data_IF_749097801723
#
_entry.id   IF_749097801723
#
_cell.length_a   1.000
_cell.length_b   1.000
_cell.length_c   1.000
_cell.angle_alpha   90.00
_cell.angle_beta   90.00
_cell.angle_gamma   90.00
#
_symmetry.space_group_name_H-M   'P 1'
#
loop_
_entity.id
_entity.type
_entity.pdbx_description
1 polymer ?
#
# COMPACT_ATOMS: atom_id res chain seq x y z
N UNK A 1 -23.64 -6.52 -14.47
CA UNK A 1 -22.83 -7.62 -13.92
C UNK A 1 -22.82 -7.08 -12.16
N UNK A 2 -22.94 -8.71 -11.33
CA UNK A 2 -23.12 -9.16 -9.89
C UNK A 2 -21.48 -9.79 -9.66
N UNK A 3 -21.43 -9.01 -8.40
CA UNK A 3 -20.08 -9.44 -8.06
C UNK A 3 -20.38 -10.06 -6.20
N UNK A 4 -19.84 -10.69 -6.00
CA UNK A 4 -19.45 -11.16 -4.59
C UNK A 4 -19.08 -10.78 -3.45
N UNK A 5 -17.74 -9.68 -4.04
CA UNK A 5 -17.46 -9.15 -2.79
C UNK A 5 -16.73 -7.77 -3.74
N UNK A 6 -16.65 -6.73 -2.84
CA UNK A 6 -16.01 -5.36 -3.45
C UNK A 6 -14.74 -5.80 -3.93
N UNK A 7 -13.75 -6.80 -3.51
CA UNK A 7 -12.50 -7.06 -3.66
C UNK A 7 -12.71 -7.37 -5.59
N UNK A 8 -13.57 -8.25 -5.80
CA UNK A 8 -13.80 -8.67 -7.34
C UNK A 8 -13.89 -7.44 -8.43
N UNK A 9 -14.29 -6.35 -7.52
CA UNK A 9 -14.27 -5.36 -8.47
C UNK A 9 -12.99 -4.70 -8.35
N UNK A 10 -11.72 -4.68 -7.68
CA UNK A 10 -10.55 -4.26 -8.14
C UNK A 10 -9.85 -4.64 -9.84
N UNK A 11 -9.42 -3.15 -9.99
CA UNK A 11 -9.08 -3.60 -11.34
C UNK A 11 -10.33 -3.29 -12.74
N UNK A 12 -9.63 -4.03 -13.41
CA UNK A 12 -10.22 -4.24 -15.27
C UNK A 12 -10.63 -2.69 -15.53
N UNK A 13 -9.96 -1.54 -14.73
CA UNK A 13 -10.44 0.31 -15.13
C UNK A 13 -10.34 -0.01 -16.13
N UNK A 14 -10.81 1.56 -16.91
CA UNK A 14 -10.79 1.95 -17.74
C UNK A 14 -9.45 2.67 -18.83
N UNK A 15 -9.30 2.70 -19.47
CA UNK A 15 -7.86 3.08 -20.17
C UNK A 15 -8.95 4.23 -21.66
N UNK A 16 -8.07 5.10 -21.60
CA UNK A 16 -9.20 5.91 -22.58
C UNK A 16 -7.85 6.73 -23.00
N UNK A 17 -7.93 7.18 -24.77
CA UNK A 17 -6.99 8.39 -25.30
C UNK A 17 -7.18 9.60 -24.63
N UNK A 18 -6.09 10.29 -24.63
CA UNK A 18 -6.31 11.86 -24.42
C UNK A 18 -5.91 12.25 -25.53
N UNK A 19 -7.21 13.15 -25.57
CA UNK A 19 -7.21 13.86 -27.20
C UNK A 19 -6.71 14.82 -27.73
N UNK A 20 -6.68 16.25 -26.25
CA UNK A 20 -6.23 17.74 -26.61
C UNK A 20 -4.80 17.39 -26.34
N UNK A 21 -4.04 16.28 -26.45
CA UNK A 21 -2.59 16.24 -26.26
C UNK A 21 -1.36 15.78 -26.84
N UNK A 22 -0.74 15.80 -27.55
CA UNK A 22 0.47 15.26 -28.23
C UNK A 22 1.55 15.66 -28.09
N UNK A 23 2.56 14.75 -27.41
CA UNK A 23 3.97 15.51 -27.35
C UNK A 23 4.36 14.09 -28.68
N UNK A 24 4.87 15.14 -29.67
CA UNK A 24 6.00 14.30 -30.51
C UNK A 24 4.97 14.04 -31.83
N UNK A 25 3.28 14.03 -32.09
CA UNK A 25 2.27 13.27 -32.72
C UNK A 25 2.33 11.96 -32.17
N UNK A 26 2.84 11.92 -30.58
CA UNK A 26 2.45 10.43 -29.78
C UNK A 26 0.58 10.33 -29.15
N UNK A 27 0.15 8.99 -29.44
CA UNK A 27 -0.81 8.79 -28.77
C UNK A 27 -0.50 8.54 -27.22
N UNK A 28 -1.07 9.11 -26.41
CA UNK A 28 -1.22 9.05 -24.99
C UNK A 28 -2.95 8.57 -24.23
N UNK A 29 -2.69 7.67 -23.94
CA UNK A 29 -3.19 6.51 -22.88
C UNK A 29 -3.53 6.72 -21.81
N UNK A 30 -4.43 6.63 -20.95
CA UNK A 30 -4.49 6.86 -19.56
C UNK A 30 -5.24 5.80 -19.01
N UNK A 31 -4.25 4.49 -17.87
CA UNK A 31 -5.05 4.30 -17.19
C UNK A 31 -5.74 4.42 -15.78
N UNK A 32 -7.36 4.52 -16.36
CA UNK A 32 -8.12 5.36 -14.98
C UNK A 32 -7.97 4.42 -13.82
N UNK A 33 -7.02 4.22 -13.08
CA UNK A 33 -7.19 3.19 -11.83
C UNK A 33 -8.03 4.29 -10.37
N UNK A 34 -7.72 5.39 -10.81
CA UNK A 34 -9.12 5.59 -9.55
C UNK A 34 -10.61 5.33 -9.87
N UNK A 35 -10.98 4.42 -10.49
CA UNK A 35 -11.72 3.68 -10.73
C UNK A 35 -11.66 2.54 -9.66
N UNK A 36 -10.79 1.85 -9.38
CA UNK A 36 -10.77 0.77 -8.04
C UNK A 36 -11.72 1.66 -6.61
N UNK A 37 -12.15 0.54 -5.91
CA UNK A 37 -13.09 0.75 -4.98
C UNK A 37 -12.35 1.37 -4.05
N UNK A 38 -11.17 1.58 -3.61
CA UNK A 38 -10.68 2.68 -3.03
C UNK A 38 -10.01 3.65 -3.43
N UNK A 39 -10.21 4.18 -4.80
CA UNK A 39 -10.15 5.00 -5.70
C UNK A 39 -8.55 5.45 -5.87
N UNK A 40 -7.94 4.31 -6.23
CA UNK A 40 -6.26 4.55 -6.60
C UNK A 40 -5.81 2.98 -7.06
N UNK A 41 -4.71 3.16 -7.73
CA UNK A 41 -4.08 1.71 -8.21
C UNK A 41 -3.13 1.02 -6.95
N UNK A 42 -3.28 1.49 -5.42
CA UNK A 42 -2.66 0.75 -4.41
C UNK A 42 -4.08 -0.31 -3.68
N UNK A 43 -5.19 -0.47 -4.41
CA UNK A 43 -6.24 -1.59 -3.87
C UNK A 43 -5.48 -2.93 -4.84
N UNK A 44 -5.09 -2.86 -6.06
CA UNK A 44 -4.26 -3.85 -6.41
C UNK A 44 -3.27 -4.25 -5.88
N UNK A 45 -2.33 -2.92 -5.30
CA UNK A 45 -1.06 -3.62 -4.35
C UNK A 45 -1.51 -4.61 -2.86
N UNK A 46 -2.47 -3.86 -2.00
CA UNK A 46 -3.08 -4.27 -1.13
C UNK A 46 -3.43 -5.70 -1.38
N UNK A 47 -4.49 -6.23 -2.29
CA UNK A 47 -5.22 -7.57 -2.06
C UNK A 47 -4.06 -8.62 -2.37
N UNK A 48 -3.03 -8.42 -3.45
CA UNK A 48 -1.66 -8.95 -4.07
C UNK A 48 -0.77 -9.53 -2.51
N UNK A 49 -0.88 -8.83 -2.07
CA UNK A 49 0.05 -8.56 -0.58
C UNK A 49 -0.53 -9.86 0.52
N UNK A 50 -2.02 -9.30 0.35
CA UNK A 50 -2.79 -10.29 1.32
C UNK A 50 -2.90 -11.79 1.17
N UNK A 51 -3.35 -11.41 -0.37
CA UNK A 51 -3.70 -13.02 -0.98
C UNK A 51 -2.31 -13.60 -0.93
N UNK A 52 -1.06 -13.21 -1.56
CA UNK A 52 0.27 -13.20 -1.45
C UNK A 52 0.76 -14.09 0.11
N UNK A 53 0.71 -13.31 0.92
CA UNK A 53 1.00 -13.71 2.39
C UNK A 53 -0.31 -14.71 3.11
N UNK A 54 -1.37 -15.21 2.09
CA UNK A 54 -2.34 -16.41 2.96
C UNK A 54 -1.68 -17.01 1.91
N UNK A 55 -1.69 -17.65 0.56
CA UNK A 55 -0.83 -18.35 -0.32
C UNK A 55 0.18 -18.95 0.63
N UNK A 56 0.76 -18.56 0.99
CA UNK A 56 2.52 -18.49 1.61
C UNK A 56 2.15 -19.06 3.24
N UNK A 57 1.23 -19.22 3.82
CA UNK A 57 0.84 -19.46 5.18
C UNK A 57 1.91 -18.59 5.88
N UNK A 58 1.72 -17.03 5.24
CA UNK A 58 2.57 -15.87 6.26
C UNK A 58 1.35 -14.91 6.96
N UNK A 59 -0.13 -15.20 6.69
CA UNK A 59 -1.41 -14.82 7.07
C UNK A 59 -2.31 -15.28 7.44
N UNK A 60 -2.54 -15.78 8.75
CA UNK A 60 -3.89 -17.07 9.15
C UNK A 60 -4.46 -15.57 9.64
N UNK A 61 -5.83 -16.70 9.36
CA UNK A 61 -7.02 -16.19 10.28
C UNK A 61 -6.73 -15.71 11.61
N UNK A 62 -7.43 -14.32 12.28
CA UNK A 62 -7.01 -13.62 13.13
C UNK A 62 -5.46 -12.97 13.61
N UNK A 63 -4.33 -13.36 12.62
CA UNK A 63 -3.72 -12.84 12.26
C UNK A 63 -3.59 -10.45 12.38
N UNK A 64 -2.63 -9.79 12.78
CA UNK A 64 -2.82 -9.09 12.78
C UNK A 64 -2.11 -8.22 11.49
N UNK A 65 -2.71 -7.87 10.78
CA UNK A 65 -1.63 -6.28 9.58
C UNK A 65 -1.32 -5.29 10.62
N UNK A 66 0.24 -5.11 10.38
CA UNK A 66 0.52 -3.70 10.47
C UNK A 66 1.29 -2.83 9.00
N UNK A 67 0.79 -1.89 9.15
CA UNK A 67 1.12 -1.19 7.53
C UNK A 67 1.93 0.23 8.03
N UNK A 68 2.97 0.88 7.57
CA UNK A 68 3.40 2.47 8.25
C UNK A 68 2.89 3.28 6.81
N UNK A 69 2.16 3.82 6.53
CA UNK A 69 1.89 4.33 5.49
C UNK A 69 0.60 5.89 6.01
N UNK A 70 0.71 7.19 5.35
CA UNK A 70 -0.72 8.17 5.54
C UNK A 70 -1.47 8.40 4.08
N UNK A 71 -0.89 7.38 3.04
CA UNK A 71 -1.27 7.48 1.98
C UNK A 71 -2.17 6.34 1.62
N UNK A 72 -2.40 6.07 0.09
CA UNK A 72 -3.70 5.47 -0.49
C UNK A 72 -3.26 3.54 -0.17
N UNK A 73 -2.25 3.57 -0.30
CA UNK A 73 -1.87 2.17 0.33
C UNK A 73 -2.40 2.23 1.76
N UNK A 74 -2.87 2.84 2.88
CA UNK A 74 -3.30 2.71 3.70
C UNK A 74 -5.01 2.14 3.61
N UNK A 75 -5.28 3.00 3.05
CA UNK A 75 -6.78 2.70 2.71
C UNK A 75 -7.35 1.50 1.81
N UNK A 76 -6.21 1.42 0.76
CA UNK A 76 -6.95 0.04 -0.07
C UNK A 76 -6.31 -1.30 1.27
N UNK A 77 -5.52 -1.01 1.89
CA UNK A 77 -5.24 -2.17 3.11
C UNK A 77 -6.52 -2.38 4.09
N UNK A 78 -6.73 -1.05 4.08
CA UNK A 78 -7.88 -0.87 5.00
C UNK A 78 -9.30 -1.97 4.72
N UNK A 79 -9.84 -1.33 3.55
CA UNK A 79 -10.77 -1.95 2.89
C UNK A 79 -10.55 -3.82 2.31
N UNK A 80 -9.07 -4.32 1.82
CA UNK A 80 -9.23 -5.72 1.96
C UNK A 80 -9.29 -6.25 3.01
N UNK A 81 -8.97 -5.61 4.12
CA UNK A 81 -8.29 -6.02 5.94
C UNK A 81 -10.12 -6.18 5.83
N UNK A 82 -10.75 -5.45 6.04
CA UNK A 82 -12.07 -4.97 6.40
C UNK A 82 -12.90 -6.14 5.57
N UNK A 83 -12.89 -6.62 4.33
CA UNK A 83 -13.26 -7.51 3.56
C UNK A 83 -12.95 -9.03 3.87
N UNK A 84 -11.63 -9.42 4.50
CA UNK A 84 -11.03 -10.49 4.77
C UNK A 84 -10.92 -11.02 6.09
N UNK A 85 -11.90 -10.05 6.95
CA UNK A 85 -11.39 -10.19 8.06
C UNK A 85 -10.60 -10.07 8.91
N UNK A 86 -9.10 -9.50 8.46
CA UNK A 86 -8.09 -8.94 9.19
C UNK A 86 -7.96 -7.93 10.10
N UNK A 87 -7.77 -7.80 11.34
CA UNK A 87 -7.15 -6.64 12.20
C UNK A 87 -6.17 -5.92 11.39
N UNK A 88 -6.31 -4.65 11.50
CA UNK A 88 -5.24 -3.51 10.43
C UNK A 88 -4.83 -2.47 11.11
N UNK A 89 -3.47 -2.53 11.75
CA UNK A 89 -3.15 -1.32 12.58
C UNK A 89 -2.27 -0.64 11.38
N UNK A 90 -2.26 0.91 11.18
CA UNK A 90 -1.53 1.85 10.41
C UNK A 90 -1.15 2.78 11.28
N UNK A 91 0.04 3.02 11.35
CA UNK A 91 1.02 3.93 11.96
C UNK A 91 1.70 4.90 11.10
N UNK A 92 1.67 6.36 11.56
CA UNK A 92 1.35 7.66 10.69
C UNK A 92 2.05 9.17 11.45
N UNK A 93 2.62 9.75 10.97
CA UNK A 93 2.75 11.05 11.41
C UNK A 93 1.55 11.74 11.93
N UNK A 94 1.08 12.34 13.25
CA UNK A 94 -0.03 13.41 13.56
C UNK A 94 -0.21 14.77 12.47
N UNK A 95 0.96 14.89 11.70
CA UNK A 95 0.95 15.48 10.50
C UNK A 95 -0.21 15.05 9.46
N UNK A 96 -0.20 13.87 9.21
CA UNK A 96 -0.56 13.09 7.89
C UNK A 96 -1.91 13.57 8.40
N UNK A 97 -2.84 13.72 6.76
CA UNK A 97 -4.23 14.14 6.21
C UNK A 97 -4.95 13.88 7.40
N UNK A 98 -6.20 14.33 8.24
CA UNK A 98 -7.09 14.07 8.63
C UNK A 98 -8.05 13.38 8.21
N UNK A 99 -8.39 13.61 6.94
CA UNK A 99 -9.48 13.54 6.02
C UNK A 99 -9.10 11.61 5.90
N UNK A 100 -7.88 11.12 5.60
CA UNK A 100 -7.16 10.37 5.16
C UNK A 100 -7.35 9.01 6.25
N UNK A 101 -7.21 9.31 7.37
CA UNK A 101 -6.87 8.77 9.14
C UNK A 101 -8.94 8.45 9.55
N UNK A 102 -9.71 9.90 8.97
CA UNK A 102 -11.13 9.08 8.88
C UNK A 102 -11.82 8.08 8.16
N UNK A 103 -11.14 8.35 7.23
CA UNK A 103 -11.46 7.36 6.33
C UNK A 103 -10.80 6.09 6.57
N UNK A 104 -9.40 5.29 6.62
CA UNK A 104 -8.82 4.40 7.26
C UNK A 104 -9.49 4.15 8.97
N UNK A 105 -9.95 4.86 9.66
CA UNK A 105 -10.89 4.34 10.58
C UNK A 105 -12.24 3.54 10.52
N UNK A 106 -13.08 4.67 9.56
CA UNK A 106 -14.28 3.94 8.93
C UNK A 106 -14.34 2.99 8.34
N UNK A 107 -13.23 2.25 7.66
CA UNK A 107 -13.03 1.21 6.70
C UNK A 107 -12.51 -0.02 8.51
N UNK A 108 -12.23 0.84 9.28
CA UNK A 108 -11.91 -0.44 10.86
C UNK A 108 -10.86 -0.77 11.28
N UNK A 109 -9.86 0.03 10.06
CA UNK A 109 -8.45 0.28 10.65
C UNK A 109 -8.03 1.38 11.75
N UNK A 110 -7.31 0.11 12.73
CA UNK A 110 -6.88 1.33 14.03
C UNK A 110 -5.54 2.20 13.71
N UNK A 111 -5.92 3.44 13.50
CA UNK A 111 -4.51 4.66 13.20
C UNK A 111 -3.73 4.93 14.15
N UNK A 112 -3.16 4.94 14.57
CA UNK A 112 -1.62 4.69 16.08
C UNK A 112 -1.02 6.50 14.78
N UNK A 113 -1.02 7.40 15.63
CA UNK A 113 -0.35 8.42 15.45
C UNK A 113 1.13 8.74 16.25
N UNK A 114 2.44 9.02 15.54
CA UNK A 114 4.03 9.61 15.38
C UNK A 114 3.77 10.92 16.14
N UNK A 115 4.98 11.63 16.49
CA UNK A 115 4.97 13.05 16.85
C UNK A 115 5.50 13.25 15.24
N UNK A 116 4.78 14.15 14.90
CA UNK A 116 5.66 15.14 13.02
C UNK A 116 7.11 15.18 13.08
N UNK A 117 7.26 15.56 14.46
CA UNK A 117 8.98 15.65 14.22
C UNK A 117 10.07 14.46 13.93
N UNK A 118 9.27 13.07 14.48
CA UNK A 118 9.83 11.88 13.89
C UNK A 118 9.52 11.53 12.78
N UNK A 119 8.74 12.22 12.03
CA UNK A 119 8.36 11.83 10.92
C UNK A 119 7.75 10.45 10.71
N UNK A 120 8.33 9.59 9.03
CA UNK A 120 7.66 8.22 8.78
C UNK A 120 8.80 7.20 9.25
N UNK A 121 9.85 7.88 10.50
CA UNK A 121 10.71 6.95 10.87
C UNK A 121 10.36 6.50 12.13
N UNK A 122 9.91 7.80 12.99
CA UNK A 122 9.10 7.60 14.46
C UNK A 122 8.27 6.71 13.91
N UNK A 123 6.95 6.65 12.98
CA UNK A 123 6.08 5.81 12.68
C UNK A 123 6.29 4.24 12.21
N UNK A 124 7.52 4.20 11.30
CA UNK A 124 8.18 2.63 11.55
C UNK A 124 8.81 2.15 12.78
N UNK A 125 9.31 3.25 13.90
CA UNK A 125 10.22 2.50 15.11
C UNK A 125 8.54 1.95 15.46
N UNK A 126 7.41 2.45 15.76
CA UNK A 126 6.42 2.54 16.17
C UNK A 126 5.36 0.71 15.84
N UNK A 127 5.98 0.80 14.34
CA UNK A 127 5.04 -0.38 14.08
C UNK A 127 5.78 -1.36 13.71
N UNK A 128 7.29 -1.39 13.95
CA UNK A 128 8.52 -2.67 14.45
C UNK A 128 8.34 -3.06 16.16
N UNK A 129 7.68 -2.04 16.70
CA UNK A 129 7.57 -1.96 18.15
C UNK A 129 6.38 -3.09 18.56
N UNK A 130 5.73 -2.78 17.86
CA UNK A 130 4.19 -3.63 17.80
C UNK A 130 4.18 -4.88 17.41
N UNK A 131 4.91 -5.51 16.07
CA UNK A 131 5.02 -6.30 15.56
C UNK A 131 5.83 -6.97 16.64
N UNK A 132 6.95 -6.69 17.23
CA UNK A 132 7.74 -7.47 17.89
C UNK A 132 7.10 -8.18 18.96
N UNK A 133 5.60 -7.21 19.85
CA UNK A 133 5.56 -7.16 20.97
C UNK A 133 3.75 -8.14 20.86
N UNK A 134 3.90 -8.16 19.24
CA UNK A 134 2.31 -8.77 19.16
C UNK A 134 2.58 -10.37 18.42
N UNK A 135 2.40 -11.03 19.03
CA UNK A 135 1.98 -12.71 18.50
C UNK A 135 0.79 -12.65 17.30
N UNK A 136 1.55 -13.15 16.15
CA UNK A 136 0.15 -13.68 15.19
C UNK A 136 0.70 -11.90 14.34
N UNK A 137 1.71 -11.37 14.44
CA UNK A 137 1.40 -9.96 13.67
C UNK A 137 2.38 -9.85 12.62
N UNK A 138 2.12 -9.41 11.29
CA UNK A 138 2.57 -9.38 9.93
C UNK A 138 2.69 -7.78 9.85
N UNK A 139 3.89 -7.76 9.48
CA UNK A 139 4.64 -5.84 9.15
C UNK A 139 4.41 -6.37 7.84
N UNK A 140 3.11 -5.53 7.06
CA UNK A 140 3.46 -5.15 5.93
C UNK A 140 4.05 -3.61 5.28
N UNK A 141 5.10 -4.10 4.85
CA UNK A 141 6.30 -3.16 4.27
C UNK A 141 7.00 -3.10 3.04
N UNK A 142 6.24 -2.18 2.32
CA UNK A 142 6.37 -2.28 0.40
C UNK A 142 7.78 -1.19 0.66
N UNK A 143 7.72 -0.34 1.53
CA UNK A 143 8.66 0.70 1.19
C UNK A 143 10.06 0.04 1.40
N UNK A 144 10.60 -0.60 2.84
CA UNK A 144 11.39 -1.35 3.26
C UNK A 144 11.65 -2.84 2.36
N UNK A 145 10.78 -3.62 1.65
CA UNK A 145 11.59 -4.77 0.69
C UNK A 145 11.62 -4.14 -0.15
N UNK A 146 11.30 -2.84 -0.89
CA UNK A 146 12.48 -2.34 -1.97
C UNK A 146 13.26 -1.35 -2.04
N UNK A 147 13.56 -0.71 -0.61
CA UNK A 147 14.50 0.40 0.46
C UNK A 147 15.29 -0.83 0.94
N UNK A 148 15.05 -2.26 1.07
CA UNK A 148 16.40 -2.74 1.73
C UNK A 148 16.56 -3.32 0.08
N UNK A 149 15.80 -3.65 -0.86
CA UNK A 149 16.85 -4.48 -2.06
C UNK A 149 17.42 -3.24 -2.51
N UNK A 150 16.76 -1.90 -2.96
CA UNK A 150 17.64 -1.10 -3.10
C UNK A 150 18.52 -0.36 -2.31
N UNK A 151 18.64 -0.79 -0.78
CA UNK A 151 19.98 -0.43 -0.52
C UNK A 151 21.40 -1.41 0.10
N UNK A 152 20.24 -2.72 -0.07
CA UNK A 152 21.41 -4.38 -0.53
C UNK A 152 21.94 -3.96 -2.25
N UNK A 153 20.96 -3.57 -3.04
CA UNK A 153 21.47 -3.07 -4.49
C UNK A 153 22.50 -2.20 -4.58
N UNK A 154 22.70 -1.31 -3.68
CA UNK A 154 23.66 0.40 -3.03
C UNK A 154 24.64 -0.32 -2.59
N UNK A 155 24.83 -1.57 -1.59
CA UNK A 155 26.05 -2.13 -0.70
C UNK A 155 26.86 -2.93 -1.57
N UNK A 156 26.22 -3.89 -3.08
CA UNK A 156 26.53 -4.99 -3.84
C UNK A 156 27.22 -3.28 -5.07
N UNK A 157 26.59 -2.50 -5.63
CA UNK A 157 26.89 -2.08 -6.42
C UNK A 157 27.78 -0.50 -6.39
N UNK A 158 29.31 -1.41 -5.56
CA UNK A 158 30.02 -0.42 -6.07
C UNK A 158 30.77 -1.43 -7.11
N UNK A 159 30.25 -2.08 -7.74
CA UNK A 159 30.35 -2.75 -8.59
C UNK A 159 29.53 -2.63 -9.81
N UNK A 160 29.69 -1.57 -10.67
CA UNK A 160 28.54 -1.49 -12.18
C UNK A 160 27.43 -1.38 -12.16
N UNK A 161 26.69 -0.67 -12.58
CA UNK A 161 26.72 0.51 -14.31
C UNK A 161 25.38 0.75 -13.97
N UNK A 162 25.37 1.89 -14.83
CA UNK A 162 23.69 3.01 -15.67
C UNK A 162 23.54 1.53 -16.66
N UNK A 163 21.95 1.69 -16.59
CA UNK A 163 21.07 1.74 -17.78
C UNK A 163 19.57 1.55 -17.25
N UNK A 164 18.79 2.64 -18.32
CA UNK A 164 17.45 3.15 -18.69
C UNK A 164 16.36 2.89 -18.25
N UNK A 165 15.80 3.52 -18.07
CA UNK A 165 14.64 3.80 -18.27
C UNK A 165 14.21 4.70 -19.19
N UNK A 166 13.74 4.80 -20.60
CA UNK A 166 13.48 5.95 -21.51
C UNK A 166 14.09 5.50 -22.63
N UNK A 167 13.16 4.53 -23.91
CA UNK A 167 12.69 4.06 -24.84
C UNK A 167 11.95 2.85 -24.61
#
# INVERSE_FOLDING_TARGET
MNYKSILDTIGNTPVFKVQNISINNTNLYVKAEYFNPASSVKDRLAISIIENAENKGLLEPGNTVVEVTSGNTGIGLAMVCAAKNYPLVVTMPDSASIERRKLMRFLGAKVLLTPAAEGGTGAYKKAKDLVEKTIGSLLVNLKLKIILLFMKAQQQEKFMMILRILV
#
